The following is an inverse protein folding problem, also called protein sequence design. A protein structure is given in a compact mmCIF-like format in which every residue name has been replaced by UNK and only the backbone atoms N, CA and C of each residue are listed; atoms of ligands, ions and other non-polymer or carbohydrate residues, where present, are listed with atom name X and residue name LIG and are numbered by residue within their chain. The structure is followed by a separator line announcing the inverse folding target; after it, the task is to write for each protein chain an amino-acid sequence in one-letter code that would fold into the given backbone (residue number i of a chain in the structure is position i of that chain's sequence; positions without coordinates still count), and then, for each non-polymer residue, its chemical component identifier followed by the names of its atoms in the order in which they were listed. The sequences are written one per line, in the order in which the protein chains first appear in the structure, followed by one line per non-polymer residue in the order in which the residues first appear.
data_IF_049606598078
#
_entry.id   IF_049606598078
#
_cell.length_a   1.000
_cell.length_b   1.000
_cell.length_c   1.000
_cell.angle_alpha   90.00
_cell.angle_beta   90.00
_cell.angle_gamma   90.00
#
_symmetry.space_group_name_H-M   'P 1'
#
loop_
_entity.id
_entity.type
_entity.pdbx_description
1 polymer ?
#
# COMPACT_ATOMS: atom_id res chain seq x y z
N UNK A 1 -20.55 -17.98 -24.23
CA UNK A 1 -19.28 -17.09 -24.46
C UNK A 1 -18.66 -17.53 -23.43
N UNK A 2 -17.37 -17.82 -23.47
CA UNK A 2 -16.38 -17.93 -22.50
C UNK A 2 -16.29 -16.57 -21.71
N UNK A 3 -16.08 -16.77 -19.92
CA UNK A 3 -16.03 -15.35 -19.44
C UNK A 3 -14.91 -16.44 -18.29
N UNK A 4 -14.49 -15.37 -17.97
CA UNK A 4 -12.92 -15.23 -17.06
C UNK A 4 -13.11 -14.03 -16.06
N UNK A 5 -13.30 -14.68 -14.71
CA UNK A 5 -13.55 -14.33 -13.51
C UNK A 5 -12.49 -14.04 -12.33
N UNK A 6 -11.82 -12.93 -11.83
CA UNK A 6 -11.17 -12.95 -10.60
C UNK A 6 -11.69 -13.43 -9.11
N UNK A 7 -10.75 -13.92 -8.68
CA UNK A 7 -11.13 -14.21 -6.89
C UNK A 7 -9.97 -14.94 -6.21
N UNK A 8 -9.80 -15.05 -5.45
CA UNK A 8 -8.90 -15.52 -4.28
C UNK A 8 -9.37 -16.84 -3.97
N UNK A 9 -8.65 -17.61 -3.69
CA UNK A 9 -8.68 -18.96 -3.08
C UNK A 9 -8.11 -19.08 -1.78
N UNK A 10 -8.91 -19.19 -0.51
CA UNK A 10 -8.58 -19.69 0.69
C UNK A 10 -9.46 -20.80 0.86
N UNK A 11 -8.41 -21.77 1.98
CA UNK A 11 -9.40 -22.70 2.50
C UNK A 11 -10.01 -23.57 2.04
N UNK A 12 -9.67 -23.47 0.62
CA UNK A 12 -10.38 -24.83 0.06
C UNK A 12 -11.81 -23.92 -0.85
N UNK A 13 -11.77 -22.91 -0.51
CA UNK A 13 -12.86 -22.04 -1.21
C UNK A 13 -12.73 -21.02 -2.09
N UNK A 14 -13.18 -20.84 -3.03
CA UNK A 14 -13.14 -19.78 -4.14
C UNK A 14 -13.90 -18.36 -4.27
N UNK A 15 -13.63 -17.21 -3.91
CA UNK A 15 -14.18 -16.02 -3.42
C UNK A 15 -14.15 -15.09 -4.30
N UNK A 16 -15.21 -14.84 -5.32
CA UNK A 16 -15.10 -14.21 -6.78
C UNK A 16 -14.91 -13.07 -5.65
N UNK A 17 -14.40 -11.68 -6.78
CA UNK A 17 -14.65 -10.68 -6.79
C UNK A 17 -15.86 -9.64 -7.36
N UNK A 18 -16.40 -10.60 -8.67
CA UNK A 18 -17.38 -9.94 -8.78
C UNK A 18 -18.40 -11.10 -9.10
N UNK A 19 -19.87 -10.59 -9.02
CA UNK A 19 -20.59 -12.11 -9.27
C UNK A 19 -20.72 -12.65 -10.41
N UNK A 20 -21.26 -13.96 -10.76
CA UNK A 20 -21.37 -14.42 -12.11
C UNK A 20 -22.56 -14.13 -12.52
N UNK A 21 -22.77 -14.36 -14.05
CA UNK A 21 -23.91 -13.67 -14.68
C UNK A 21 -24.97 -15.09 -14.83
N UNK A 22 -24.86 -16.05 -14.01
CA UNK A 22 -25.62 -17.18 -14.02
C UNK A 22 -25.46 -17.39 -12.58
N UNK A 23 -26.26 -18.65 -11.75
CA UNK A 23 -26.81 -19.11 -10.86
C UNK A 23 -25.63 -19.93 -10.56
N UNK A 24 -26.14 -21.08 -11.71
CA UNK A 24 -25.24 -22.55 -11.56
C UNK A 24 -24.74 -22.48 -13.19
N UNK A 25 -23.20 -22.94 -12.93
CA UNK A 25 -22.78 -23.71 -14.12
C UNK A 25 -21.45 -24.56 -13.18
N UNK A 26 -21.38 -24.93 -14.49
CA UNK A 26 -19.46 -26.20 -14.34
C UNK A 26 -18.54 -24.97 -14.38
N UNK A 27 -17.75 -24.93 -13.71
CA UNK A 27 -16.40 -23.71 -13.60
C UNK A 27 -14.81 -24.51 -13.42
N UNK A 28 -14.20 -24.06 -14.19
CA UNK A 28 -12.67 -24.31 -14.29
C UNK A 28 -12.00 -23.97 -13.49
N UNK A 29 -11.17 -23.86 -12.39
CA UNK A 29 -10.28 -23.00 -11.86
C UNK A 29 -9.16 -23.35 -12.38
N UNK A 30 -8.52 -21.95 -12.66
CA UNK A 30 -7.27 -21.87 -13.50
C UNK A 30 -6.57 -20.56 -12.24
N UNK A 31 -5.15 -21.11 -11.24
CA UNK A 31 -4.85 -20.75 -10.12
C UNK A 31 -3.33 -19.77 -11.02
N UNK A 32 -3.63 -18.52 -11.69
CA UNK A 32 -2.88 -17.07 -11.36
C UNK A 32 -1.91 -17.25 -10.43
N UNK A 33 -0.59 -17.62 -10.44
CA UNK A 33 0.55 -17.27 -9.17
C UNK A 33 0.37 -15.94 -9.81
N UNK A 34 0.37 -15.08 -9.66
CA UNK A 34 0.74 -13.84 -8.78
C UNK A 34 2.14 -13.68 -8.32
N UNK A 35 2.85 -14.05 -8.50
CA UNK A 35 4.43 -13.34 -8.36
C UNK A 35 4.53 -12.01 -7.79
N UNK A 36 3.89 -12.09 -6.34
CA UNK A 36 3.90 -10.98 -5.69
C UNK A 36 5.63 -10.61 -5.10
N UNK A 37 6.20 -10.23 -6.08
CA UNK A 37 7.62 -10.32 -6.23
C UNK A 37 8.00 -8.76 -5.47
N UNK A 38 6.56 -7.81 -4.86
CA UNK A 38 6.68 -6.88 -4.39
C UNK A 38 7.95 -7.32 -3.07
N UNK A 39 9.43 -6.73 -2.93
CA UNK A 39 9.96 -7.09 -1.40
C UNK A 39 9.07 -6.82 -0.24
N UNK A 40 9.08 -7.42 0.32
CA UNK A 40 8.35 -7.38 1.89
C UNK A 40 9.48 -5.84 2.40
N UNK A 41 8.73 -5.16 1.92
CA UNK A 41 9.55 -3.57 2.05
C UNK A 41 9.61 -3.77 4.01
N UNK A 42 10.95 -3.82 3.98
CA UNK A 42 11.52 -3.57 5.70
C UNK A 42 10.86 -2.59 6.45
N UNK A 43 10.05 -2.55 7.48
CA UNK A 43 10.19 -0.43 7.85
C UNK A 43 11.07 0.04 8.34
N UNK A 44 11.25 1.21 7.54
CA UNK A 44 12.69 1.80 7.89
C UNK A 44 13.15 1.97 9.47
N UNK A 45 14.13 2.14 9.86
CA UNK A 45 14.08 2.79 10.97
C UNK A 45 14.43 3.86 11.17
N UNK A 46 13.47 4.51 11.98
CA UNK A 46 13.40 6.17 12.35
C UNK A 46 15.08 6.98 12.27
N UNK A 47 15.08 7.74 11.88
CA UNK A 47 16.34 8.80 11.55
C UNK A 47 17.59 8.72 11.00
N UNK A 48 17.38 7.39 9.96
CA UNK A 48 18.12 7.17 9.03
C UNK A 48 18.86 8.39 7.97
N UNK A 49 18.43 9.83 8.39
CA UNK A 49 18.62 11.00 7.67
C UNK A 49 19.08 11.75 9.29
N UNK A 50 19.47 11.44 10.23
CA UNK A 50 19.71 12.21 11.11
C UNK A 50 21.11 12.94 10.97
N UNK A 51 21.30 14.12 10.58
CA UNK A 51 22.79 14.96 10.25
C UNK A 51 22.71 15.49 8.91
N UNK A 52 22.03 15.04 7.99
CA UNK A 52 22.21 15.21 7.02
C UNK A 52 21.15 16.80 6.40
N UNK A 53 20.71 16.98 7.77
CA UNK A 53 20.05 18.10 7.13
C UNK A 53 20.88 19.14 7.91
N UNK A 54 21.80 20.30 7.53
CA UNK A 54 22.08 21.35 8.82
C UNK A 54 20.64 22.57 8.81
N UNK A 55 20.89 22.69 9.88
CA UNK A 55 19.69 24.14 10.35
C UNK A 55 20.41 25.04 11.35
N UNK A 56 20.27 26.62 11.70
CA UNK A 56 21.14 27.43 12.05
C UNK A 56 20.48 27.13 13.95
N UNK A 57 21.76 27.65 14.64
CA UNK A 57 21.49 27.32 15.67
C UNK A 57 20.08 28.19 16.52
N UNK A 58 20.16 29.72 15.79
CA UNK A 58 18.49 30.49 16.00
C UNK A 58 17.68 30.46 15.29
N UNK A 59 17.05 29.09 14.42
CA UNK A 59 16.65 28.59 13.50
C UNK A 59 15.11 29.38 14.51
N UNK A 60 15.30 29.28 15.97
CA UNK A 60 13.74 29.26 16.43
C UNK A 60 13.93 30.26 17.45
N UNK A 61 14.40 31.31 17.03
CA UNK A 61 14.28 32.82 17.46
C UNK A 61 14.10 33.65 17.07
N UNK A 62 13.07 34.43 18.03
CA UNK A 62 12.51 35.17 17.27
C UNK A 62 12.31 35.73 16.31
N UNK A 63 11.78 36.24 14.87
CA UNK A 63 12.43 37.37 14.27
C UNK A 63 11.74 38.82 14.44
N UNK A 64 12.78 39.56 14.60
CA UNK A 64 12.90 41.40 15.34
C UNK A 64 11.44 41.86 14.74
N UNK A 65 11.45 41.37 13.27
CA UNK A 65 10.30 42.06 12.57
C UNK A 65 8.82 41.28 12.56
N UNK A 66 9.12 40.41 13.81
CA UNK A 66 7.44 39.53 13.96
C UNK A 66 7.08 39.44 15.23
N UNK A 67 8.12 40.98 16.07
CA UNK A 67 8.05 40.65 17.72
C UNK A 67 6.56 41.37 18.43
N UNK A 68 6.07 42.03 17.39
CA UNK A 68 4.61 42.67 18.03
C UNK A 68 3.44 42.24 17.75
N UNK A 69 3.86 40.44 17.18
CA UNK A 69 2.76 39.59 16.65
C UNK A 69 3.16 38.09 17.42
N UNK A 70 4.11 37.48 17.98
CA UNK A 70 4.19 36.99 18.68
C UNK A 70 4.13 36.92 20.42
#
# INVERSE_FOLDING_TARGET
MLTAVRGIYENGQVILDEPLPTQHAKVIVTIIEEIDDKPLLKKRPFGTMKGTIWMADDFNEPLDDLKEYM
#
